data_IF_236149125244
#
_entry.id   IF_236149125244
#
_cell.length_a   1.000
_cell.length_b   1.000
_cell.length_c   1.000
_cell.angle_alpha   90.00
_cell.angle_beta   90.00
_cell.angle_gamma   90.00
#
_symmetry.space_group_name_H-M   'P 1'
#
loop_
_entity.id
_entity.type
_entity.pdbx_description
1 polymer ?
#
# COMPACT_ATOMS: atom_id res chain seq x y z
N UNK A 1 10.18 -14.41 9.97
CA UNK A 1 10.48 -14.13 9.15
C UNK A 1 8.98 -13.84 8.20
N UNK A 2 8.88 -12.48 8.18
CA UNK A 2 7.64 -12.04 7.51
C UNK A 2 7.82 -12.82 5.62
N UNK A 3 6.56 -13.21 5.24
CA UNK A 3 6.18 -13.30 3.60
C UNK A 3 6.02 -11.93 2.73
N UNK A 4 6.63 -11.81 2.10
CA UNK A 4 6.07 -10.52 1.18
C UNK A 4 5.92 -10.91 0.12
N UNK A 5 4.29 -10.69 -1.20
CA UNK A 5 4.00 -10.70 -1.87
C UNK A 5 4.29 -9.44 -2.57
N UNK A 6 4.98 -8.63 -3.57
CA UNK A 6 5.00 -8.01 -3.92
C UNK A 6 4.17 -7.78 -5.55
N UNK A 7 2.65 -7.02 -5.48
CA UNK A 7 2.56 -6.59 -6.87
C UNK A 7 2.20 -5.29 -7.64
N UNK A 8 2.93 -5.41 -8.28
CA UNK A 8 3.37 -4.17 -9.51
C UNK A 8 2.84 -4.34 -11.05
N UNK A 9 2.61 -3.15 -11.56
CA UNK A 9 1.99 -2.59 -12.90
C UNK A 9 1.66 -1.40 -13.32
N UNK A 10 1.10 -1.49 -14.72
CA UNK A 10 1.18 -0.17 -15.11
C UNK A 10 -0.29 0.10 -14.70
N UNK A 11 -0.70 1.55 -14.69
CA UNK A 11 -1.50 2.28 -13.78
C UNK A 11 -3.20 1.54 -14.76
N UNK A 12 -3.77 1.64 -14.10
CA UNK A 12 -5.31 0.29 -14.38
C UNK A 12 -5.37 -0.92 -14.67
N UNK A 13 -3.64 -1.82 -14.09
CA UNK A 13 -4.16 -2.78 -14.49
C UNK A 13 -4.09 -3.86 -13.21
N UNK A 14 -4.97 -3.33 -12.22
CA UNK A 14 -5.55 -3.73 -11.22
C UNK A 14 -4.80 -4.34 -9.96
N UNK A 15 -3.88 -3.74 -9.96
CA UNK A 15 -2.84 -4.05 -8.78
C UNK A 15 -3.74 -4.01 -7.25
N UNK A 16 -4.22 -3.24 -7.19
CA UNK A 16 -5.19 -2.92 -5.74
C UNK A 16 -6.40 -3.73 -6.17
N UNK A 17 -6.89 -3.91 -7.33
CA UNK A 17 -8.06 -5.43 -7.37
C UNK A 17 -7.38 -6.55 -6.72
N UNK A 18 -6.67 -7.44 -7.20
CA UNK A 18 -5.92 -8.47 -7.11
C UNK A 18 -5.63 -8.35 -5.59
N UNK A 19 -4.76 -7.26 -5.40
CA UNK A 19 -4.41 -7.37 -3.88
C UNK A 19 -5.06 -7.57 -2.60
N UNK A 20 -6.33 -7.07 -2.70
CA UNK A 20 -7.72 -6.67 -2.18
C UNK A 20 -8.15 -8.18 -2.13
N UNK A 21 -8.43 -8.95 -3.30
CA UNK A 21 -8.94 -10.53 -3.63
C UNK A 21 -7.97 -11.43 -2.88
N UNK A 22 -6.61 -11.17 -3.18
CA UNK A 22 -5.58 -12.00 -2.51
C UNK A 22 -5.47 -11.82 -0.97
N UNK A 23 -5.55 -10.79 -0.77
CA UNK A 23 -5.58 -10.47 1.22
C UNK A 23 -6.95 -11.17 1.85
N UNK A 24 -8.17 -10.68 1.09
CA UNK A 24 -9.14 -11.68 2.00
C UNK A 24 -9.42 -13.26 1.63
N UNK A 25 -8.41 -14.18 0.79
CA UNK A 25 -8.78 -15.61 1.00
C UNK A 25 -7.45 -16.30 0.90
N UNK A 26 -6.37 -15.18 1.54
CA UNK A 26 -5.22 -15.84 2.41
C UNK A 26 -4.33 -15.64 3.69
N UNK A 27 -5.23 -14.18 4.51
CA UNK A 27 -4.82 -13.81 5.26
C UNK A 27 -4.23 -12.97 5.38
N UNK A 28 -3.04 -12.66 4.20
CA UNK A 28 -2.02 -11.29 3.81
C UNK A 28 -2.76 -10.27 4.16
N UNK A 29 -2.19 -9.15 4.88
CA UNK A 29 -2.63 -8.36 5.08
C UNK A 29 -2.07 -7.19 3.68
N UNK A 30 -3.11 -6.52 2.95
CA UNK A 30 -3.49 -5.55 1.93
C UNK A 30 -2.48 -4.53 2.09
N UNK A 31 -1.32 -4.12 1.60
CA UNK A 31 -1.03 -2.59 1.24
C UNK A 31 -0.71 -2.51 0.26
N UNK A 32 -1.26 -0.91 0.07
CA UNK A 32 -1.58 -0.40 -1.16
C UNK A 32 -0.38 0.68 -0.90
N UNK A 33 0.50 1.17 -2.02
CA UNK A 33 1.59 1.81 -2.08
C UNK A 33 1.43 3.92 -1.79
N UNK A 34 -0.05 3.46 -2.60
CA UNK A 34 -0.58 5.47 -2.96
C UNK A 34 -1.08 5.44 -1.24
N UNK A 35 -1.57 4.19 -0.27
CA UNK A 35 -2.24 5.35 0.65
C UNK A 35 -0.81 5.59 1.85
N UNK A 36 0.15 5.31 1.65
CA UNK A 36 1.12 5.70 1.94
C UNK A 36 2.57 6.58 1.28
N UNK A 37 2.33 7.06 -0.58
CA UNK A 37 2.82 7.80 -0.77
C UNK A 37 1.39 9.22 -0.92
N UNK A 38 0.81 9.41 -0.96
CA UNK A 38 0.00 10.48 -0.80
C UNK A 38 -0.54 11.05 0.20
N UNK A 39 -0.53 12.52 0.76
CA UNK A 39 -1.53 13.16 1.54
C UNK A 39 -2.66 12.94 1.07
N UNK A 40 -3.57 12.77 2.01
CA UNK A 40 -5.17 12.96 2.33
C UNK A 40 -5.25 14.70 2.21
N UNK A 41 -5.70 14.86 0.58
CA UNK A 41 -5.61 16.79 0.67
C UNK A 41 -7.20 16.21 -0.13
N UNK A 42 -8.13 17.45 -0.37
CA UNK A 42 -9.11 18.06 -1.02
C UNK A 42 -8.83 17.54 -2.25
N UNK A 43 -8.03 17.93 -3.13
CA UNK A 43 -7.48 17.28 -4.14
C UNK A 43 -6.48 16.39 -4.27
N UNK A 44 -7.29 14.58 -4.50
CA UNK A 44 -6.38 13.75 -3.84
C UNK A 44 -5.07 13.49 -5.43
N UNK A 45 -4.39 12.76 -4.59
CA UNK A 45 -3.14 12.26 -5.43
C UNK A 45 -2.36 13.48 -5.90
N UNK A 46 -2.20 14.84 -5.25
CA UNK A 46 -1.58 16.22 -5.36
C UNK A 46 -0.55 16.01 -4.67
N UNK A 47 -0.26 15.92 -3.23
CA UNK A 47 0.75 16.26 -2.86
C UNK A 47 1.34 15.15 -2.09
N UNK A 48 2.63 14.82 -2.36
CA UNK A 48 3.39 14.16 -2.20
C UNK A 48 3.71 14.11 -0.40
N UNK A 49 3.64 12.69 0.29
CA UNK A 49 4.05 12.68 1.49
C UNK A 49 5.51 12.75 1.43
N UNK A 50 6.16 13.15 2.93
CA UNK A 50 7.54 13.36 3.01
C UNK A 50 8.37 11.67 2.90
N UNK A 51 9.28 11.50 2.42
CA UNK A 51 9.70 10.26 2.49
C UNK A 51 9.76 9.70 3.73
N UNK A 52 10.47 10.21 4.82
CA UNK A 52 10.35 9.89 5.83
C UNK A 52 9.38 9.04 7.14
N UNK A 53 8.24 9.92 6.84
CA UNK A 53 6.56 9.31 7.22
C UNK A 53 6.21 8.34 6.23
N UNK A 54 6.61 8.24 5.07
CA UNK A 54 6.10 7.03 4.37
C UNK A 54 6.43 5.58 4.85
N UNK A 55 8.06 6.00 5.40
CA UNK A 55 8.72 4.78 5.63
C UNK A 55 8.34 4.45 7.27
N UNK A 56 7.78 5.17 8.08
CA UNK A 56 7.22 5.47 9.40
C UNK A 56 6.10 4.37 9.39
N UNK A 57 5.00 4.90 8.80
CA UNK A 57 3.84 4.49 8.07
C UNK A 57 3.62 2.83 7.71
N UNK A 58 4.39 2.38 6.79
CA UNK A 58 5.17 1.58 6.26
C UNK A 58 5.33 0.47 7.43
N UNK A 59 6.94 0.67 7.73
CA UNK A 59 7.29 0.11 9.05
C UNK A 59 5.69 -0.49 10.13
N UNK A 60 5.10 0.59 10.80
CA UNK A 60 4.32 0.30 11.43
C UNK A 60 2.93 -0.83 11.10
N UNK A 61 2.63 -0.42 9.71
CA UNK A 61 1.51 -1.86 9.35
C UNK A 61 2.72 -2.80 8.98
N UNK A 62 3.31 -2.92 8.59
CA UNK A 62 4.31 -4.70 8.14
C UNK A 62 4.41 -5.09 9.06
N UNK A 63 4.79 -4.14 10.99
CA UNK A 63 4.82 -4.75 12.18
C UNK A 63 3.64 -5.43 12.82
N UNK A 64 2.69 -4.11 12.54
CA UNK A 64 1.47 -5.06 12.54
C UNK A 64 0.28 -5.92 12.10
N UNK A 65 1.15 -6.58 10.94
CA UNK A 65 0.76 -7.46 9.71
C UNK A 65 1.47 -8.78 10.29
#
# INVERSE_FOLDING_TARGET
MKHVVHIFGASGAGTTALGKKISGETGFLHMDTDDYFWLQTDVPFTVKRPKEDRLILMKRDIESA
#
